data_IF_592213488659
#
_entry.id   IF_592213488659
#
_cell.length_a   1.000
_cell.length_b   1.000
_cell.length_c   1.000
_cell.angle_alpha   90.00
_cell.angle_beta   90.00
_cell.angle_gamma   90.00
#
_symmetry.space_group_name_H-M   'P 1'
#
loop_
_entity.id
_entity.type
_entity.pdbx_description
1 polymer ?
#
# COMPACT_ATOMS: atom_id res chain seq x y z
N UNK A 1 8.67 1.31 6.30
CA UNK A 1 8.57 2.75 5.80
C UNK A 1 7.30 3.14 5.73
N UNK A 2 7.03 2.47 4.63
CA UNK A 2 5.23 3.00 3.46
C UNK A 2 4.12 3.30 4.43
N UNK A 3 3.61 2.98 5.40
CA UNK A 3 2.78 3.21 7.31
C UNK A 3 3.03 4.59 7.55
N UNK A 4 4.98 4.58 8.04
CA UNK A 4 5.17 5.92 8.31
C UNK A 4 4.96 7.03 7.84
N UNK A 5 5.54 6.58 5.74
CA UNK A 5 5.30 7.83 4.78
C UNK A 5 3.76 8.43 5.40
N UNK A 6 2.65 7.31 4.85
CA UNK A 6 1.33 8.01 4.81
C UNK A 6 0.85 8.54 6.21
N UNK A 7 1.05 8.15 7.20
CA UNK A 7 0.80 8.81 8.06
C UNK A 7 1.66 10.55 8.50
N UNK A 8 2.82 10.46 8.22
CA UNK A 8 3.03 11.32 7.82
C UNK A 8 3.07 12.90 6.64
N UNK A 9 2.74 12.07 5.81
CA UNK A 9 1.86 12.52 4.65
C UNK A 9 0.89 13.14 5.14
N UNK A 10 0.03 12.49 6.05
CA UNK A 10 -1.50 13.00 6.20
C UNK A 10 -1.49 13.72 7.04
N UNK A 11 -0.43 14.10 8.39
CA UNK A 11 -0.82 14.94 9.37
C UNK A 11 0.23 16.32 8.76
N UNK A 12 1.17 16.20 7.79
CA UNK A 12 1.60 17.00 7.15
C UNK A 12 0.65 18.04 6.09
N UNK A 13 -0.28 17.28 5.27
CA UNK A 13 -1.13 17.70 4.60
C UNK A 13 -2.31 18.60 5.33
N UNK A 14 -2.48 18.05 6.51
CA UNK A 14 -3.56 18.90 7.51
C UNK A 14 -2.56 20.11 8.19
N UNK A 15 -1.64 19.94 8.56
CA UNK A 15 -0.79 20.97 8.51
C UNK A 15 -0.81 22.16 7.72
N UNK A 16 -1.05 21.99 6.14
CA UNK A 16 -0.92 22.72 5.16
C UNK A 16 -1.94 23.27 5.16
N UNK A 17 -3.61 22.60 5.40
CA UNK A 17 -4.15 23.10 4.69
C UNK A 17 -4.99 22.22 3.61
N UNK A 18 -4.44 21.51 3.04
CA UNK A 18 -4.34 20.78 1.46
C UNK A 18 -5.43 19.78 1.43
N UNK A 19 -5.63 18.85 2.23
CA UNK A 19 -6.33 18.17 2.72
C UNK A 19 -7.89 18.31 2.32
N UNK A 20 -8.31 19.41 1.94
CA UNK A 20 -9.71 19.95 1.31
C UNK A 20 -9.46 20.15 -0.38
N UNK A 21 -8.28 20.04 -0.88
CA UNK A 21 -7.90 20.10 -2.37
C UNK A 21 -7.44 18.78 -2.73
N UNK A 22 -6.73 18.04 -2.17
CA UNK A 22 -5.87 16.85 -2.46
C UNK A 22 -6.67 15.48 -1.68
N UNK A 23 -6.92 14.27 -2.21
CA UNK A 23 -6.64 13.17 -1.75
C UNK A 23 -5.49 12.23 -1.02
N UNK A 24 -5.14 11.97 0.04
CA UNK A 24 -4.24 11.06 0.02
C UNK A 24 -4.57 9.73 0.02
N UNK A 25 -3.82 8.82 -1.03
CA UNK A 25 -4.10 7.36 -0.88
C UNK A 25 -2.75 7.03 -1.15
N UNK A 26 -2.69 5.81 -0.44
CA UNK A 26 -1.88 4.40 -1.26
C UNK A 26 -2.04 4.51 -2.67
N UNK A 27 -1.32 3.72 -3.86
CA UNK A 27 -1.38 3.30 -4.83
C UNK A 27 -1.30 2.00 -5.19
N UNK A 28 -1.41 0.78 -6.13
CA UNK A 28 -1.40 -0.78 -6.36
C UNK A 28 0.07 -0.52 -6.76
N UNK A 29 0.42 -1.55 -6.74
CA UNK A 29 1.82 -2.17 -7.09
C UNK A 29 1.90 -2.06 -8.30
N UNK A 30 2.20 -1.14 -9.34
CA UNK A 30 2.73 -1.00 -10.77
C UNK A 30 3.61 -0.50 -11.11
N UNK A 31 4.25 0.03 -12.02
CA UNK A 31 5.68 0.23 -12.61
C UNK A 31 6.91 -0.71 -12.18
N UNK A 32 8.09 0.37 -12.96
CA UNK A 32 9.26 -0.42 -12.36
C UNK A 32 9.78 0.74 -11.65
N UNK A 33 11.05 1.07 -11.19
CA UNK A 33 11.93 -0.48 -11.30
C UNK A 33 11.48 -1.67 -10.25
N UNK A 34 11.79 -3.08 -11.08
CA UNK A 34 11.51 -3.99 -9.97
C UNK A 34 13.04 -4.94 -9.80
N UNK A 35 14.00 -4.87 -10.39
CA UNK A 35 15.50 -4.84 -9.98
C UNK A 35 15.79 -4.18 -9.21
N UNK A 36 15.66 -4.38 -8.01
CA UNK A 36 16.22 -3.96 -6.27
C UNK A 36 16.28 -4.15 -6.11
N UNK A 37 17.76 -4.22 -5.52
CA UNK A 37 17.75 -5.28 -3.85
C UNK A 37 17.56 -4.09 -2.70
N UNK A 38 17.44 -3.06 -2.75
CA UNK A 38 17.28 -1.65 -1.77
C UNK A 38 15.67 -1.60 -1.31
N UNK A 39 15.50 -2.14 -0.18
CA UNK A 39 13.71 -1.30 0.07
C UNK A 39 13.55 0.40 -0.11
N UNK A 40 12.58 0.06 -1.31
CA UNK A 40 12.36 1.56 -2.18
C UNK A 40 10.56 1.68 -2.28
N UNK A 41 10.29 2.83 -1.89
CA UNK A 41 8.87 3.38 -2.12
C UNK A 41 8.71 4.75 -2.61
N UNK A 42 7.79 4.79 -3.76
CA UNK A 42 6.99 6.20 -4.39
C UNK A 42 6.53 6.73 -3.57
N UNK A 43 6.92 8.04 -3.13
CA UNK A 43 5.77 9.22 -2.54
C UNK A 43 5.96 10.19 -3.81
N UNK A 44 4.47 10.69 -4.08
CA UNK A 44 3.72 11.01 -5.63
C UNK A 44 3.24 12.34 -5.05
N UNK A 45 3.27 13.14 -6.15
CA UNK A 45 2.11 14.75 -6.70
C UNK A 45 1.24 14.05 -7.79
N UNK A 46 0.37 14.10 -8.05
CA UNK A 46 -0.81 13.98 -8.67
C UNK A 46 -2.15 14.52 -8.56
N UNK A 47 -2.28 14.90 -10.26
CA UNK A 47 -2.01 14.40 -11.25
C UNK A 47 -1.66 14.90 -12.50
N UNK A 48 -1.30 16.23 -12.37
CA UNK A 48 -0.99 17.00 -13.55
C UNK A 48 -0.47 17.83 -13.46
N UNK A 49 0.64 18.81 -14.36
CA UNK A 49 1.51 19.95 -14.52
C UNK A 49 0.82 20.53 -13.30
N UNK A 50 -0.14 21.13 -13.31
CA UNK A 50 -0.93 22.09 -12.20
C UNK A 50 -0.52 21.36 -10.82
N UNK A 51 -0.99 20.30 -10.24
CA UNK A 51 -0.46 19.96 -9.02
C UNK A 51 1.14 19.65 -8.83
N UNK A 52 2.03 19.04 -10.04
CA UNK A 52 2.92 19.07 -10.05
C UNK A 52 4.02 20.03 -9.95
N UNK A 53 3.31 21.44 -9.86
CA UNK A 53 3.71 22.65 -9.89
C UNK A 53 3.33 23.78 -8.75
N UNK A 54 2.29 22.60 -7.93
CA UNK A 54 1.67 23.05 -6.44
C UNK A 54 3.16 23.50 -5.26
N UNK A 55 3.26 24.41 -5.24
CA UNK A 55 4.46 24.91 -4.04
C UNK A 55 4.16 23.72 -2.83
N UNK A 56 3.05 24.17 -2.35
CA UNK A 56 2.67 23.90 -0.84
C UNK A 56 2.68 22.10 -0.41
N UNK A 57 2.47 21.42 -1.88
CA UNK A 57 2.03 20.01 -2.13
C UNK A 57 3.82 19.67 -2.28
N UNK A 58 4.39 20.11 -3.05
CA UNK A 58 5.84 19.91 -2.77
C UNK A 58 6.69 20.28 -1.53
N UNK A 59 6.41 21.32 -1.18
CA UNK A 59 7.13 21.28 0.71
C UNK A 59 6.45 20.32 1.59
N UNK A 60 5.02 19.60 1.49
CA UNK A 60 4.27 18.83 1.92
C UNK A 60 5.48 17.43 1.83
N UNK A 61 5.32 17.40 0.52
CA UNK A 61 5.88 15.47 0.25
C UNK A 61 7.71 16.31 0.90
N UNK A 62 8.64 16.87 -0.02
CA UNK A 62 9.58 17.01 0.95
C UNK A 62 9.83 16.89 2.16
N UNK A 63 9.32 17.63 3.40
CA UNK A 63 8.96 17.23 5.04
C UNK A 63 8.81 16.04 5.15
N UNK A 64 7.61 15.55 4.34
CA UNK A 64 7.31 14.32 4.38
C UNK A 64 8.37 13.45 4.68
N UNK A 65 9.53 13.18 3.16
CA UNK A 65 10.82 12.72 3.12
C UNK A 65 11.88 13.21 4.41
N UNK A 66 12.16 14.57 4.99
CA UNK A 66 12.98 14.28 5.88
C UNK A 66 12.84 13.98 7.01
N UNK A 67 11.28 14.21 7.14
CA UNK A 67 10.86 13.31 8.37
C UNK A 67 11.11 11.81 8.61
N UNK A 68 11.13 10.95 7.45
CA UNK A 68 11.21 9.85 7.36
C UNK A 68 12.58 9.26 7.15
N UNK A 69 13.33 10.23 6.90
CA UNK A 69 15.01 10.29 6.86
C UNK A 69 15.73 10.31 8.49
N UNK A 70 14.91 11.23 9.20
CA UNK A 70 15.39 11.61 10.36
C UNK A 70 14.84 10.63 11.31
N UNK A 71 13.50 9.97 11.22
CA UNK A 71 13.11 8.42 12.03
C UNK A 71 13.62 7.23 11.65
N UNK A 72 13.90 6.72 12.66
CA UNK A 72 14.42 4.93 12.62
C UNK A 72 13.41 4.45 11.89
N UNK A 73 13.38 3.70 11.36
CA UNK A 73 12.38 2.84 10.28
C UNK A 73 12.71 1.46 10.61
N UNK A 74 11.56 0.68 10.77
CA UNK A 74 10.35 1.03 10.98
C UNK A 74 10.34 1.59 12.84
N UNK A 75 9.53 2.95 13.01
CA UNK A 75 9.37 2.87 14.18
C UNK A 75 8.33 2.50 15.43
N UNK A 76 7.93 1.40 14.93
CA UNK A 76 6.59 0.82 15.43
C UNK A 76 6.43 -0.43 15.21
N UNK A 77 5.70 -1.73 16.08
CA UNK A 77 6.10 -2.62 15.83
C UNK A 77 4.24 -2.82 15.07
N UNK A 78 4.43 -3.12 14.27
CA UNK A 78 3.32 -2.94 13.13
C UNK A 78 2.54 -4.93 12.62
N UNK A 79 1.67 -5.07 12.03
CA UNK A 79 1.41 -5.67 11.86
C UNK A 79 1.43 -5.88 9.93
N UNK A 80 2.11 -6.94 9.93
CA UNK A 80 2.73 -6.83 7.63
C UNK A 80 1.65 -7.74 7.19
N UNK A 81 1.13 -7.05 5.95
CA UNK A 81 0.39 -7.73 4.98
C UNK A 81 0.88 -7.38 3.98
N UNK A 82 0.31 -8.53 2.75
CA UNK A 82 0.29 -7.86 1.10
C UNK A 82 -0.82 -7.82 1.31
N UNK A 83 -1.54 -6.61 0.42
CA UNK A 83 -3.00 -6.37 0.02
C UNK A 83 -3.02 -6.90 -1.49
N UNK A 84 -4.59 -7.52 -1.48
CA UNK A 84 -4.98 -8.11 -2.55
C UNK A 84 -6.29 -7.49 -2.96
N UNK A 85 -6.99 -7.24 -4.11
CA UNK A 85 -8.18 -6.46 -4.44
C UNK A 85 -8.07 -4.52 -4.38
N UNK A 86 -9.63 -4.62 -4.43
CA UNK A 86 -9.56 -3.15 -4.92
C UNK A 86 -8.98 -3.10 -6.15
N UNK A 87 -9.40 -1.07 -6.33
CA UNK A 87 -9.12 -0.34 -7.75
C UNK A 87 -7.70 -0.07 -7.15
N UNK A 88 -6.89 0.75 -8.11
CA UNK A 88 -5.64 1.47 -8.64
C UNK A 88 -5.29 2.52 -7.02
N UNK A 89 -5.61 2.92 -6.58
CA UNK A 89 -5.35 4.11 -5.57
C UNK A 89 -5.91 3.29 -3.77
N UNK A 90 -6.34 2.05 -4.09
CA UNK A 90 -6.68 1.01 -2.73
C UNK A 90 -7.43 2.05 -1.36
N UNK A 91 -8.58 2.80 -1.58
CA UNK A 91 -8.69 3.48 -1.03
C UNK A 91 -9.31 2.61 0.10
N UNK A 92 -9.92 1.15 0.32
CA UNK A 92 -9.84 0.61 1.75
C UNK A 92 -8.64 -0.10 2.25
N UNK A 93 -7.44 0.00 1.57
CA UNK A 93 -6.30 0.04 2.20
C UNK A 93 -5.63 1.28 3.20
N UNK A 94 -5.80 2.13 1.97
CA UNK A 94 -5.64 3.74 3.09
C UNK A 94 -5.82 3.98 4.07
N UNK A 95 -7.26 3.81 4.23
CA UNK A 95 -8.46 4.05 5.54
C UNK A 95 -7.92 2.81 6.75
N UNK A 96 -7.57 1.29 6.24
CA UNK A 96 -7.20 0.86 7.43
C UNK A 96 -5.32 0.67 8.06
N UNK A 97 -4.11 1.21 7.02
CA UNK A 97 -3.31 1.54 7.31
C UNK A 97 -3.06 2.80 8.09
N UNK A 98 -4.03 4.01 7.94
CA UNK A 98 -4.16 4.94 8.86
C UNK A 98 -5.29 5.41 9.80
N UNK A 99 -5.83 3.92 9.83
CA UNK A 99 -6.67 3.86 11.65
C UNK A 99 -6.64 2.96 12.29
N UNK A 100 -4.78 1.55 11.85
CA UNK A 100 -5.34 0.59 12.63
C UNK A 100 -3.22 0.46 12.81
N UNK A 101 -3.03 -0.46 13.43
CA UNK A 101 -1.50 -1.17 13.77
C UNK A 101 -1.54 -2.01 12.07
N UNK A 102 -1.82 -2.04 11.12
CA UNK A 102 -2.06 -2.87 10.00
C UNK A 102 -0.97 -1.81 8.87
N UNK A 103 0.56 -2.55 8.56
CA UNK A 103 0.91 -1.97 7.36
C UNK A 103 1.21 -3.08 5.96
N UNK A 104 1.10 -2.75 5.09
CA UNK A 104 0.60 -3.21 3.68
C UNK A 104 1.97 -3.03 2.63
N UNK A 105 2.73 -3.43 2.45
CA UNK A 105 3.48 -3.95 1.35
C UNK A 105 3.31 -3.86 0.13
N UNK A 106 3.50 -4.67 -1.06
CA UNK A 106 3.06 -5.08 -2.23
C UNK A 106 1.26 -5.06 -2.45
N UNK A 107 0.60 -4.57 -3.00
CA UNK A 107 -1.02 -4.24 -3.58
C UNK A 107 -1.15 -4.76 -4.48
N UNK A 108 -1.80 -5.84 -5.12
CA UNK A 108 -1.97 -6.74 -6.31
C UNK A 108 -3.59 -6.06 -6.38
N UNK A 109 -4.00 -4.63 -7.00
CA UNK A 109 -5.58 -4.73 -7.50
C UNK A 109 -6.27 -5.68 -8.01
N UNK A 110 -7.10 -5.29 -7.90
CA UNK A 110 -8.76 -6.27 -8.82
C UNK A 110 -8.45 -7.34 -10.05
N UNK A 111 -8.22 -6.04 -10.86
CA UNK A 111 -7.96 -5.83 -11.80
C UNK A 111 -6.87 -7.14 -12.88
N UNK A 112 -6.03 -7.44 -12.28
CA UNK A 112 -4.88 -7.79 -12.50
C UNK A 112 -4.97 -9.43 -12.20
N UNK A 113 -6.13 -10.28 -12.08
CA UNK A 113 -6.17 -11.24 -11.44
C UNK A 113 -6.87 -11.94 -13.05
N UNK A 114 -8.18 -11.24 -13.81
CA UNK A 114 -8.47 -11.47 -14.81
C UNK A 114 -7.64 -11.24 -16.24
N UNK A 115 -6.31 -10.10 -15.80
CA UNK A 115 -5.09 -10.04 -16.23
C UNK A 115 -4.13 -11.58 -16.79
N UNK A 116 -4.15 -12.25 -15.76
CA UNK A 116 -3.52 -13.66 -15.36
C UNK A 116 -2.13 -13.12 -15.07
N UNK A 117 -2.32 -12.58 -13.77
CA UNK A 117 -1.18 -12.57 -12.68
C UNK A 117 -0.75 -13.81 -12.29
N UNK A 118 0.89 -14.25 -12.25
CA UNK A 118 0.86 -15.53 -12.36
C UNK A 118 0.92 -15.86 -10.62
N UNK A 119 1.03 -17.01 -10.61
CA UNK A 119 0.82 -17.51 -9.01
C UNK A 119 2.62 -17.19 -8.14
N UNK A 120 3.75 -17.37 -9.30
CA UNK A 120 4.83 -16.74 -9.39
C UNK A 120 4.95 -15.27 -8.36
N UNK A 121 4.19 -14.51 -9.07
CA UNK A 121 4.48 -13.07 -8.69
C UNK A 121 3.69 -12.99 -7.54
N UNK A 122 2.45 -13.57 -6.95
CA UNK A 122 1.62 -13.29 -6.21
C UNK A 122 2.50 -14.00 -4.96
N UNK A 123 3.31 -14.75 -4.90
CA UNK A 123 4.30 -15.70 -3.66
C UNK A 123 5.65 -14.98 -3.60
N UNK A 124 6.16 -14.03 -4.85
CA UNK A 124 7.38 -13.11 -4.41
C UNK A 124 6.64 -11.85 -4.15
N UNK A 125 5.52 -11.26 -3.94
CA UNK A 125 5.63 -10.03 -3.47
C UNK A 125 5.66 -9.97 -1.50
N UNK A 126 5.03 -11.38 -1.31
CA UNK A 126 5.61 -11.65 0.00
C UNK A 126 7.12 -11.53 0.58
N UNK A 127 8.33 -11.89 -0.12
CA UNK A 127 9.49 -12.35 -0.04
C UNK A 127 10.19 -10.82 -0.53
N UNK A 128 9.26 -10.35 -1.21
CA UNK A 128 9.79 -8.73 -1.47
C UNK A 128 9.24 -7.62 -0.97
N UNK A 129 8.63 -8.40 0.41
CA UNK A 129 8.63 -7.52 1.54
C UNK A 129 9.24 -7.18 2.64
N UNK A 130 10.35 -6.84 2.92
CA UNK A 130 11.26 -6.72 3.98
C UNK A 130 11.49 -7.07 5.59
N UNK A 131 10.01 -6.85 5.77
CA UNK A 131 9.47 -8.11 7.09
C UNK A 131 8.83 -8.94 6.49
N UNK A 132 9.19 -9.46 5.41
CA UNK A 132 8.58 -11.42 5.05
C UNK A 132 7.05 -11.63 5.83
N UNK A 133 6.09 -10.91 5.32
CA UNK A 133 4.57 -11.43 6.29
C UNK A 133 4.35 -12.72 6.08
N UNK A 134 4.04 -13.00 7.06
CA UNK A 134 3.18 -14.48 6.22
C UNK A 134 1.44 -14.26 6.48
N UNK A 135 0.98 -12.76 6.54
CA UNK A 135 -0.38 -12.98 6.22
C UNK A 135 -0.30 -11.88 5.18
N UNK A 136 -1.66 -12.35 4.82
CA UNK A 136 -2.49 -11.66 3.41
C UNK A 136 -3.67 -10.88 3.54
N UNK A 137 -3.90 -10.10 3.33
CA UNK A 137 -5.35 -8.41 3.54
C UNK A 137 -5.73 -8.71 2.61
N UNK A 138 -7.10 -9.26 2.35
CA UNK A 138 -8.05 -9.41 1.17
C UNK A 138 -9.13 -8.10 1.02
N UNK A 139 -9.62 -7.32 -0.05
CA UNK A 139 -10.38 -6.86 0.22
C UNK A 139 -11.29 -7.89 -0.35
N UNK A 140 -11.91 -8.05 0.33
CA UNK A 140 -13.17 -9.17 -0.19
C UNK A 140 -13.79 -8.98 -1.69
N UNK A 141 -14.34 -7.83 -1.97
CA UNK A 141 -15.51 -7.75 -2.69
C UNK A 141 -14.82 -7.65 -4.20
N UNK A 142 -13.59 -7.08 -3.92
CA UNK A 142 -12.56 -5.99 -4.70
C UNK A 142 -12.12 -7.36 -5.85
N UNK A 143 -11.80 -8.64 -5.59
CA UNK A 143 -11.74 -9.58 -6.54
C UNK A 143 -13.05 -10.63 -6.92
N UNK A 144 -13.41 -10.73 -7.97
CA UNK A 144 -14.59 -11.42 -8.12
C UNK A 144 -13.82 -13.07 -8.31
N UNK A 145 -15.08 -14.03 -8.22
CA UNK A 145 -14.90 -15.30 -8.60
C UNK A 145 -14.95 -15.38 -10.28
N UNK A 146 -13.63 -16.42 -10.26
CA UNK A 146 -13.27 -17.50 -9.50
C UNK A 146 -12.06 -17.15 -8.66
N UNK A 147 -11.27 -16.00 -9.20
CA UNK A 147 -9.93 -15.62 -9.00
C UNK A 147 -10.01 -15.50 -7.49
N UNK A 148 -10.57 -15.04 -7.09
CA UNK A 148 -10.31 -14.85 -5.53
C UNK A 148 -10.59 -16.31 -4.37
N UNK A 149 -11.46 -17.68 -4.99
CA UNK A 149 -10.70 -18.75 -4.74
C UNK A 149 -9.85 -19.25 -5.04
N UNK A 150 -9.03 -19.01 -6.03
CA UNK A 150 -7.73 -19.74 -6.64
C UNK A 150 -6.68 -19.02 -5.81
N UNK A 151 -6.97 -17.34 -5.13
CA UNK A 151 -5.77 -16.95 -4.88
C UNK A 151 -5.99 -17.44 -3.32
N UNK A 152 -6.82 -17.63 -2.85
CA UNK A 152 -7.31 -17.88 -1.06
C UNK A 152 -6.79 -19.64 -0.77
N UNK A 153 -6.79 -20.34 -2.08
CA UNK A 153 -6.28 -21.41 -2.05
C UNK A 153 -4.68 -21.61 -2.14
N UNK A 154 -4.33 -20.84 -3.11
CA UNK A 154 -2.40 -20.59 -3.62
C UNK A 154 -2.16 -20.11 -1.96
N UNK A 155 -3.34 -18.92 -1.35
CA UNK A 155 -2.03 -18.39 -0.21
C UNK A 155 -2.33 -19.33 0.95
N UNK A 156 -3.17 -20.43 1.09
CA UNK A 156 -3.36 -21.61 2.47
C UNK A 156 -2.33 -21.99 2.24
N UNK A 157 -2.27 -23.15 0.74
CA UNK A 157 -1.07 -24.15 0.31
C UNK A 157 0.34 -23.82 1.08
N UNK A 158 0.40 -22.22 0.84
CA UNK A 158 2.00 -21.89 1.19
C UNK A 158 2.00 -21.15 2.73
N UNK A 159 0.81 -21.50 3.24
CA UNK A 159 1.11 -21.24 4.58
C UNK A 159 0.65 -19.40 5.04
N UNK A 160 -0.21 -18.92 4.38
CA UNK A 160 0.04 -17.60 4.58
C UNK A 160 -1.48 -17.62 4.99
N UNK A 161 -1.69 -16.87 5.81
CA UNK A 161 -3.12 -16.69 6.89
C UNK A 161 -3.84 -15.92 5.90
N UNK A 162 -4.91 -16.03 5.77
CA UNK A 162 -6.09 -14.87 4.83
C UNK A 162 -6.58 -14.09 5.67
N UNK A 163 -6.87 -12.68 6.05
CA UNK A 163 -7.32 -11.80 6.53
C UNK A 163 -8.39 -11.15 5.96
N UNK A 164 -9.84 -11.06 5.84
CA UNK A 164 -10.80 -10.08 5.36
C UNK A 164 -10.20 -8.47 6.08
N UNK A 165 -10.57 -7.44 4.71
CA UNK A 165 -10.22 -6.52 5.28
C UNK A 165 -11.65 -5.79 5.46
N UNK A 166 -12.81 -6.23 5.31
CA UNK A 166 -14.08 -5.81 5.65
C UNK A 166 -14.63 -6.12 7.10
N UNK A 167 -13.57 -7.29 7.70
CA UNK A 167 -13.74 -7.95 8.84
C UNK A 167 -12.49 -6.78 10.12
N UNK A 168 -11.77 -6.05 9.56
CA UNK A 168 -11.08 -5.71 10.10
C UNK A 168 -11.62 -4.26 11.27
N UNK A 169 -11.82 -3.98 12.54
CA UNK A 169 -12.50 -3.12 12.81
C UNK A 169 -11.87 -1.76 12.30
N UNK A 170 -12.30 -0.79 12.40
CA UNK A 170 -11.75 0.60 11.75
C UNK A 170 -12.05 1.59 12.49
#
# INVERSE_FOLDING_TARGET
>A
LLKDAINTLMEKADEYDLSSRYSISLEATHHGPTEMHTPLIFIEIGSTPLEWNDEKAVDVLSETVMELLRTKVPSKNYEYYVGFGGPHYAPEFTKVMLKTNVAVGHIAPGYVFPMGVKNEVILESFEKVVEKPCKALIQWKGIKNPFRQNLVELLKENNIEVLRLDKIRK
#
